data_IF_630228519755
#
_entry.id   IF_630228519755
#
_cell.length_a   1.000
_cell.length_b   1.000
_cell.length_c   1.000
_cell.angle_alpha   90.00
_cell.angle_beta   90.00
_cell.angle_gamma   90.00
#
_symmetry.space_group_name_H-M   'P 1'
#
loop_
_entity.id
_entity.type
_entity.pdbx_description
1 polymer ?
#
# COMPACT_ATOMS: atom_id res chain seq x y z
N UNK A 1 10.96 9.42 -19.73
CA UNK A 1 11.79 8.51 -18.29
C UNK A 1 12.48 7.65 -18.25
N UNK A 2 13.89 7.27 -17.68
CA UNK A 2 14.75 6.97 -17.94
C UNK A 2 14.16 5.59 -16.53
N UNK A 3 14.70 4.12 -16.44
CA UNK A 3 14.49 3.51 -15.53
C UNK A 3 15.51 3.67 -14.60
N UNK A 4 15.61 3.67 -13.14
CA UNK A 4 16.54 3.81 -11.73
C UNK A 4 17.85 3.24 -12.13
N UNK A 5 18.86 3.23 -11.78
CA UNK A 5 19.95 2.47 -12.03
C UNK A 5 19.41 0.97 -11.28
N UNK A 6 20.07 -0.46 -11.73
CA UNK A 6 19.40 -1.32 -11.45
C UNK A 6 20.58 -1.29 -9.83
N UNK A 7 19.13 -2.25 -8.92
CA UNK A 7 19.81 -2.45 -7.71
C UNK A 7 20.41 -3.69 -7.86
N UNK A 8 21.72 -4.26 -7.36
CA UNK A 8 22.43 -5.28 -7.09
C UNK A 8 22.26 -6.69 -5.91
N UNK A 9 21.43 -5.84 -4.91
CA UNK A 9 21.19 -6.79 -3.72
C UNK A 9 20.38 -5.71 -3.02
N UNK A 10 19.54 -6.19 -2.33
CA UNK A 10 18.30 -5.51 -0.76
C UNK A 10 18.72 -6.28 -0.03
N UNK A 11 19.09 -5.92 1.49
CA UNK A 11 19.57 -6.93 2.35
C UNK A 11 18.98 -5.88 3.83
N UNK A 12 18.37 -6.33 4.26
CA UNK A 12 17.41 -5.63 5.48
C UNK A 12 16.90 -4.15 5.20
N UNK A 13 17.96 -3.25 5.66
CA UNK A 13 17.70 -1.68 5.51
C UNK A 13 19.01 -1.58 4.90
N UNK A 14 19.73 -2.38 3.91
CA UNK A 14 20.74 -2.06 2.89
C UNK A 14 20.37 -2.31 1.66
N UNK A 15 21.40 -1.94 0.41
CA UNK A 15 21.04 -1.57 -0.78
C UNK A 15 22.58 -1.79 -1.33
N UNK A 16 22.64 -2.89 -2.34
CA UNK A 16 24.15 -2.72 -2.89
C UNK A 16 23.71 -2.06 -4.32
N UNK A 17 24.85 -0.96 -4.84
CA UNK A 17 24.15 -0.54 -6.12
C UNK A 17 25.77 -0.12 -6.36
N UNK A 18 26.20 -0.60 -7.97
CA UNK A 18 27.63 -0.30 -8.57
C UNK A 18 28.66 -0.51 -7.23
N UNK A 19 28.50 -1.88 -7.10
CA UNK A 19 29.52 -2.41 -5.83
C UNK A 19 29.38 -1.98 -4.53
N UNK A 20 28.81 -0.78 -3.73
CA UNK A 20 28.77 0.53 -3.08
C UNK A 20 27.52 -0.46 -2.27
N UNK A 21 27.55 -0.81 -0.66
CA UNK A 21 26.70 -1.00 0.33
C UNK A 21 26.29 0.06 0.84
N UNK A 22 24.97 0.72 0.58
CA UNK A 22 23.96 2.20 1.15
C UNK A 22 23.44 1.76 2.14
N UNK A 23 22.93 2.58 3.00
CA UNK A 23 21.57 2.32 3.93
C UNK A 23 20.14 2.64 2.84
N UNK A 24 19.10 2.11 3.55
CA UNK A 24 18.12 2.02 2.45
C UNK A 24 16.93 2.18 3.05
N UNK A 25 17.06 3.26 2.20
CA UNK A 25 15.35 4.12 2.89
C UNK A 25 13.87 4.06 1.61
N UNK A 26 14.72 3.56 0.69
CA UNK A 26 13.92 3.42 -0.45
C UNK A 26 12.65 1.74 -0.54
N UNK A 27 11.72 1.95 -1.49
CA UNK A 27 10.87 0.58 -1.21
C UNK A 27 9.94 0.59 0.07
N UNK A 28 9.24 -0.13 0.01
CA UNK A 28 7.87 0.18 1.24
C UNK A 28 7.84 -1.23 1.94
N UNK A 29 8.97 -2.21 1.79
CA UNK A 29 8.99 -3.43 2.78
C UNK A 29 9.36 -2.68 3.93
N UNK A 30 8.44 -2.16 4.88
CA UNK A 30 8.09 -1.61 6.28
C UNK A 30 8.53 -2.43 7.09
N UNK A 31 8.33 -3.45 7.07
CA UNK A 31 8.83 -4.49 8.22
C UNK A 31 10.20 -5.54 7.87
N UNK A 32 10.62 -5.16 6.66
CA UNK A 32 11.70 -6.07 5.38
C UNK A 32 11.29 -7.60 6.00
N UNK A 33 10.02 -7.94 5.82
CA UNK A 33 10.09 -9.10 5.88
C UNK A 33 10.21 -9.95 4.50
N UNK A 34 10.78 -9.22 3.53
CA UNK A 34 11.24 -10.17 2.27
C UNK A 34 12.20 -10.93 2.47
N UNK A 35 13.36 -10.00 3.78
CA UNK A 35 14.29 -10.50 4.52
C UNK A 35 14.48 -11.56 5.33
N UNK A 36 13.16 -11.46 6.06
CA UNK A 36 13.14 -12.19 7.31
C UNK A 36 13.41 -13.46 7.18
N UNK A 37 14.22 -14.47 7.76
CA UNK A 37 15.03 -15.03 7.70
C UNK A 37 13.71 -16.46 7.80
N UNK A 38 12.65 -16.40 8.99
CA UNK A 38 10.90 -16.80 8.79
C UNK A 38 10.41 -17.51 7.39
N UNK A 39 10.47 -15.81 7.03
CA UNK A 39 9.68 -15.93 5.58
C UNK A 39 10.36 -16.31 4.75
N UNK A 40 11.80 -16.33 4.43
CA UNK A 40 12.37 -16.82 3.36
C UNK A 40 12.46 -18.50 3.70
N UNK A 41 12.65 -19.07 4.84
CA UNK A 41 12.55 -20.21 5.18
C UNK A 41 11.12 -20.73 4.60
N UNK A 42 9.99 -20.23 5.37
CA UNK A 42 8.88 -20.44 4.79
C UNK A 42 8.33 -20.52 2.93
N UNK A 43 9.36 -19.84 2.23
CA UNK A 43 9.23 -19.92 0.60
C UNK A 43 10.10 -20.87 0.80
N UNK A 44 11.14 -21.43 0.84
CA UNK A 44 11.95 -22.39 0.72
C UNK A 44 11.14 -23.87 1.13
N UNK A 45 10.39 -23.82 2.09
CA UNK A 45 9.59 -25.22 2.44
C UNK A 45 8.40 -25.68 1.68
N UNK A 46 7.65 -24.05 1.55
CA UNK A 46 6.77 -23.93 0.49
C UNK A 46 7.16 -24.77 -1.25
N UNK A 47 8.34 -23.98 -1.70
CA UNK A 47 8.50 -24.74 -2.81
C UNK A 47 8.81 -26.68 -2.88
N UNK A 48 9.44 -26.86 -1.94
CA UNK A 48 9.75 -28.48 -1.70
C UNK A 48 8.50 -28.76 -1.23
N UNK A 49 7.45 -28.55 -0.67
CA UNK A 49 6.23 -29.26 -0.38
C UNK A 49 5.13 -29.22 -1.42
N UNK A 50 5.18 -27.51 -2.19
CA UNK A 50 4.24 -28.02 -2.42
C UNK A 50 4.50 -27.54 -4.38
N UNK A 51 5.32 -27.79 -4.85
CA UNK A 51 6.15 -27.36 -6.13
C UNK A 51 5.52 -25.56 -6.11
N UNK A 52 5.92 -25.52 -7.88
CA UNK A 52 5.83 -23.99 -7.76
C UNK A 52 4.47 -23.49 -7.90
N UNK A 53 3.22 -23.77 -8.12
CA UNK A 53 2.00 -23.34 -8.96
C UNK A 53 0.82 -24.69 -9.19
N UNK A 54 0.10 -24.27 -8.90
CA UNK A 54 -1.43 -25.08 -9.22
C UNK A 54 -1.39 -25.65 -10.72
N UNK A 55 -1.09 -24.90 -11.47
CA UNK A 55 -1.48 -24.80 -13.12
C UNK A 55 -2.78 -24.65 -13.83
N UNK A 56 -3.39 -24.50 -13.16
CA UNK A 56 -4.89 -23.91 -12.88
C UNK A 56 -5.75 -23.06 -12.64
N UNK A 57 -7.04 -22.81 -12.80
CA UNK A 57 -8.10 -21.76 -12.32
C UNK A 57 -8.30 -21.99 -11.13
N UNK A 58 -8.63 -21.18 -9.74
CA UNK A 58 -9.03 -21.44 -8.49
C UNK A 58 -10.39 -22.14 -8.79
N UNK A 59 -11.32 -21.86 -9.67
CA UNK A 59 -12.47 -22.23 -9.70
C UNK A 59 -12.67 -23.47 -10.39
N UNK A 60 -11.50 -24.10 -10.68
CA UNK A 60 -11.46 -25.31 -11.53
C UNK A 60 -11.22 -26.43 -10.32
N UNK A 61 -9.68 -26.53 -10.93
CA UNK A 61 -8.59 -27.74 -10.17
C UNK A 61 -7.62 -27.04 -9.13
N UNK A 62 -7.20 -26.05 -9.33
CA UNK A 62 -6.33 -25.06 -8.64
C UNK A 62 -6.51 -23.96 -7.77
N UNK A 63 -7.55 -24.22 -6.60
CA UNK A 63 -7.78 -24.23 -5.51
C UNK A 63 -7.20 -24.81 -4.42
N UNK A 64 -5.94 -24.59 -3.91
CA UNK A 64 -5.58 -25.38 -3.12
C UNK A 64 -5.84 -24.90 -1.77
N UNK A 65 -5.45 -25.74 -0.68
CA UNK A 65 -5.78 -25.50 0.89
C UNK A 65 -5.07 -24.30 1.35
N UNK A 66 -3.87 -23.93 0.95
CA UNK A 66 -2.85 -22.89 1.12
C UNK A 66 -3.36 -21.40 1.21
N UNK A 67 -4.16 -21.05 0.04
CA UNK A 67 -4.78 -19.88 -0.28
C UNK A 67 -6.18 -19.69 0.35
N UNK A 68 -7.36 -20.77 0.83
CA UNK A 68 -7.94 -21.24 1.80
C UNK A 68 -7.71 -20.43 2.88
N UNK A 69 -5.97 -20.91 3.50
CA UNK A 69 -5.28 -20.87 5.07
C UNK A 69 -4.97 -18.98 4.97
N UNK A 70 -4.35 -18.68 4.02
CA UNK A 70 -4.39 -17.38 3.84
C UNK A 70 -4.91 -16.54 4.16
N UNK A 71 -6.19 -16.92 2.79
CA UNK A 71 -7.46 -15.64 2.91
C UNK A 71 -7.87 -15.74 4.38
N UNK A 72 -8.17 -16.85 5.20
CA UNK A 72 -8.64 -17.09 6.35
C UNK A 72 -7.56 -16.14 7.63
N UNK A 73 -6.63 -16.32 7.06
CA UNK A 73 -5.32 -15.22 7.99
C UNK A 73 -5.35 -14.11 7.70
N UNK A 74 -5.29 -13.47 6.82
CA UNK A 74 -5.54 -11.81 6.37
C UNK A 74 -7.20 -11.76 6.58
N UNK A 75 -8.36 -11.86 6.74
CA UNK A 75 -9.54 -11.90 7.23
C UNK A 75 -9.37 -11.05 8.31
N UNK A 76 -8.80 -12.87 9.13
CA UNK A 76 -9.09 -11.81 10.67
C UNK A 76 -8.07 -11.26 11.50
N UNK A 77 -6.89 -10.67 9.96
CA UNK A 77 -5.84 -9.95 11.03
C UNK A 77 -6.47 -8.37 10.55
N UNK A 78 -7.20 -8.34 9.68
CA UNK A 78 -7.44 -6.85 8.97
C UNK A 78 -9.19 -7.00 9.29
N UNK A 79 -9.93 -7.97 10.28
CA UNK A 79 -11.13 -7.98 10.49
C UNK A 79 -12.35 -7.94 9.60
N UNK A 80 -11.79 -8.30 8.25
CA UNK A 80 -13.01 -8.66 7.52
C UNK A 80 -13.55 -9.99 8.02
N UNK A 81 -14.88 -10.05 7.09
CA UNK A 81 -15.55 -10.84 6.65
C UNK A 81 -15.00 -12.21 6.09
N UNK A 82 -14.50 -11.48 4.77
CA UNK A 82 -13.75 -12.39 3.86
C UNK A 82 -12.62 -11.64 3.33
N UNK A 83 -11.83 -12.86 2.65
CA UNK A 83 -10.93 -12.34 1.57
C UNK A 83 -10.80 -12.89 0.18
N UNK A 84 -10.15 -11.90 -0.55
CA UNK A 84 -9.55 -12.95 -1.54
C UNK A 84 -8.58 -12.52 -2.18
N UNK A 85 -7.44 -13.96 -2.84
CA UNK A 85 -6.04 -13.00 -3.19
C UNK A 85 -5.97 -13.22 -4.72
N UNK A 86 -5.16 -12.21 -5.11
CA UNK A 86 -4.58 -11.81 -6.06
C UNK A 86 -3.49 -11.91 -6.77
N UNK A 87 -2.83 -11.91 -7.92
CA UNK A 87 -1.20 -12.09 -8.26
C UNK A 87 -0.70 -10.39 -7.73
N UNK A 88 -1.14 -9.58 -7.72
CA UNK A 88 -0.35 -8.41 -7.29
C UNK A 88 -1.78 -7.29 -6.37
N UNK A 89 -1.19 -6.32 -5.69
CA UNK A 89 -2.25 -5.37 -5.40
C UNK A 89 -2.81 -4.33 -6.89
N UNK A 90 -2.34 -4.17 -7.82
CA UNK A 90 -2.62 -3.79 -8.74
C UNK A 90 -3.95 -4.48 -9.46
N UNK A 91 -4.03 -5.59 -9.54
CA UNK A 91 -4.92 -6.21 -10.09
C UNK A 91 -6.08 -6.25 -9.26
N UNK A 92 -5.83 -6.35 -7.57
CA UNK A 92 -6.92 -6.02 -6.85
C UNK A 92 -8.14 -5.19 -7.50
N UNK A 93 -7.86 -3.92 -7.51
CA UNK A 93 -8.60 -2.89 -7.16
C UNK A 93 -9.46 -3.14 -9.30
N UNK A 94 -8.92 -3.91 -9.55
CA UNK A 94 -9.68 -3.72 -11.47
C UNK A 94 -10.36 -4.80 -11.60
N UNK A 95 -9.82 -6.13 -10.65
CA UNK A 95 -11.04 -7.39 -10.45
C UNK A 95 -12.39 -6.99 -9.53
N UNK A 96 -12.40 -5.93 -8.78
CA UNK A 96 -12.91 -5.61 -7.96
C UNK A 96 -14.19 -4.69 -8.86
N UNK A 97 -13.71 -3.87 -9.65
CA UNK A 97 -14.27 -3.22 -10.76
C UNK A 97 -14.72 -4.07 -11.57
N UNK A 98 -14.14 -4.98 -12.44
CA UNK A 98 -14.44 -5.83 -12.98
C UNK A 98 -15.93 -6.81 -12.53
N UNK A 99 -16.12 -6.81 -11.56
CA UNK A 99 -16.99 -7.85 -11.12
C UNK A 99 -18.37 -7.18 -10.31
N UNK A 100 -18.35 -5.75 -11.13
CA UNK A 100 -19.73 -4.90 -10.73
C UNK A 100 -20.06 -4.04 -11.73
N UNK A 101 -20.06 -4.65 -13.40
CA UNK A 101 -20.03 -3.39 -14.20
C UNK A 101 -21.59 -3.07 -14.44
N UNK A 102 -22.22 -1.75 -14.28
CA UNK A 102 -22.93 -0.98 -14.67
C UNK A 102 -23.96 -1.44 -13.34
N UNK A 103 -23.22 -2.07 -12.38
CA UNK A 103 -24.03 -1.75 -10.69
C UNK A 103 -23.64 -0.36 -9.97
N UNK A 104 -22.95 0.16 -10.27
CA UNK A 104 -22.89 1.37 -9.71
C UNK A 104 -23.09 2.68 -10.78
N UNK A 105 -23.90 3.48 -10.48
CA UNK A 105 -24.11 4.64 -11.38
C UNK A 105 -22.84 5.60 -11.97
N UNK A 106 -22.01 6.21 -10.68
CA UNK A 106 -21.04 6.87 -10.87
C UNK A 106 -19.78 6.29 -10.22
N UNK A 107 -18.65 7.00 -10.53
CA UNK A 107 -17.21 7.03 -9.84
C UNK A 107 -16.94 7.93 -9.04
N UNK A 108 -16.68 8.24 -8.03
CA UNK A 108 -15.94 9.75 -7.16
C UNK A 108 -14.60 9.09 -6.82
N UNK A 109 -13.68 9.74 -7.76
CA UNK A 109 -12.05 9.62 -7.73
C UNK A 109 -11.94 10.50 -6.82
N UNK A 110 -11.06 10.17 -5.95
CA UNK A 110 -9.98 11.18 -4.94
C UNK A 110 -8.94 11.95 -6.05
N UNK A 111 -8.58 13.15 -6.03
CA UNK A 111 -7.45 14.19 -6.95
C UNK A 111 -6.48 13.12 -7.47
N UNK A 112 -5.90 12.77 -5.85
CA UNK A 112 -4.09 12.00 -5.77
C UNK A 112 -4.65 10.63 -5.94
N UNK A 113 -5.69 9.95 -6.40
CA UNK A 113 -6.00 8.33 -6.46
C UNK A 113 -4.59 7.37 -6.77
N UNK A 114 -3.99 6.64 -6.29
CA UNK A 114 -3.24 5.67 -7.11
C UNK A 114 -4.02 4.88 -8.75
N UNK A 115 -2.63 5.26 -9.73
CA UNK A 115 -3.31 4.58 -10.91
C UNK A 115 -3.70 3.50 -11.25
N UNK A 116 -3.71 2.26 -9.76
CA UNK A 116 -4.25 1.13 -9.71
C UNK A 116 -6.17 1.05 -9.81
N UNK A 117 -6.25 1.95 -8.76
CA UNK A 117 -8.16 2.42 -8.47
C UNK A 117 -8.80 3.26 -9.66
N UNK A 118 -7.84 4.00 -10.03
CA UNK A 118 -7.83 4.89 -11.36
C UNK A 118 -8.46 4.20 -12.63
N UNK A 119 -7.69 3.13 -12.77
CA UNK A 119 -7.81 1.77 -14.30
C UNK A 119 -8.73 1.53 -13.78
N UNK A 120 -8.79 1.05 -12.47
CA UNK A 120 -9.84 0.12 -12.25
C UNK A 120 -11.40 0.83 -12.33
N UNK A 121 -11.77 2.32 -12.32
CA UNK A 121 -12.65 2.69 -12.52
C UNK A 121 -13.31 2.86 -13.68
N UNK A 122 -12.67 2.68 -14.60
CA UNK A 122 -12.89 2.47 -15.99
C UNK A 122 -13.56 1.29 -16.50
N UNK A 123 -13.09 0.29 -15.88
CA UNK A 123 -14.00 -1.22 -15.89
C UNK A 123 -15.73 -1.24 -15.47
N UNK A 124 -15.91 -0.13 -14.86
CA UNK A 124 -17.05 -0.02 -13.91
C UNK A 124 -17.98 0.68 -14.98
N UNK A 125 -17.92 0.83 -16.12
CA UNK A 125 -18.66 1.47 -17.09
C UNK A 125 -19.54 2.55 -16.99
N UNK A 126 -19.51 3.21 -15.68
CA UNK A 126 -20.04 4.28 -15.47
C UNK A 126 -19.56 5.98 -15.38
N UNK A 127 -19.90 7.34 -15.70
CA UNK A 127 -19.26 8.34 -15.32
C UNK A 127 -18.80 9.04 -14.45
N UNK A 128 -17.37 9.35 -14.45
CA UNK A 128 -16.24 9.30 -13.47
C UNK A 128 -16.37 10.76 -12.75
N UNK A 129 -16.39 10.76 -12.11
CA UNK A 129 -15.86 12.27 -11.28
C UNK A 129 -14.92 12.54 -10.65
N UNK A 130 -13.63 13.48 -10.26
CA UNK A 130 -12.91 13.78 -9.34
C UNK A 130 -13.42 14.74 -8.90
N UNK A 131 -12.77 14.17 -7.19
CA UNK A 131 -13.18 15.42 -5.91
C UNK A 131 -11.56 15.73 -5.66
N UNK A 132 -11.80 16.76 -4.76
CA UNK A 132 -10.80 17.16 -4.36
C UNK A 132 -9.83 16.47 -3.53
N UNK A 133 -8.54 16.33 -2.88
CA UNK A 133 -7.84 15.84 -2.54
C UNK A 133 -8.49 15.78 -0.97
N UNK A 134 -8.83 14.51 -0.40
CA UNK A 134 -9.36 14.03 0.91
C UNK A 134 -10.12 15.62 1.55
N UNK A 135 -10.96 16.22 0.43
CA UNK A 135 -12.02 16.83 0.95
C UNK A 135 -13.46 16.35 1.16
N UNK A 136 -13.78 15.93 2.47
CA UNK A 136 -15.49 15.38 2.14
C UNK A 136 -16.63 16.31 1.74
N UNK A 137 -16.00 18.01 2.01
CA UNK A 137 -17.30 18.60 1.71
C UNK A 137 -17.30 18.59 -0.03
N UNK A 138 -16.29 18.62 -0.54
CA UNK A 138 -15.75 18.50 -2.06
C UNK A 138 -16.99 16.90 -2.65
N UNK A 139 -16.27 15.64 -1.98
CA UNK A 139 -17.13 14.72 -2.23
C UNK A 139 -18.72 15.32 -1.77
N UNK A 140 -19.50 15.56 -1.08
CA UNK A 140 -20.27 15.71 -0.68
C UNK A 140 -21.42 16.75 -1.55
N UNK A 141 -20.42 17.72 -2.33
CA UNK A 141 -20.80 18.26 -3.32
C UNK A 141 -20.99 17.59 -4.45
N UNK A 142 -20.15 16.55 -4.76
CA UNK A 142 -20.04 15.34 -6.40
C UNK A 142 -21.23 14.82 -5.70
N UNK A 143 -21.56 14.18 -4.34
CA UNK A 143 -22.11 13.21 -4.35
C UNK A 143 -23.64 13.81 -4.58
N UNK A 144 -24.15 14.99 -4.24
CA UNK A 144 -25.54 15.57 -4.52
C UNK A 144 -25.70 15.81 -6.01
N UNK A 145 -24.69 16.12 -7.08
CA UNK A 145 -25.08 16.02 -8.19
C UNK A 145 -25.12 15.21 -8.88
N UNK A 146 -25.17 13.80 -8.51
CA UNK A 146 -25.32 12.69 -8.76
C UNK A 146 -27.03 12.05 -8.81
N UNK A 147 -27.61 13.04 -8.06
CA UNK A 147 -29.24 12.57 -7.67
C UNK A 147 -29.19 11.68 -7.28
N UNK A 148 -30.53 11.72 -6.23
CA UNK A 148 -31.22 10.82 -5.28
C UNK A 148 -31.11 9.42 -5.61
N UNK A 149 -31.34 8.95 -6.59
CA UNK A 149 -31.07 7.73 -7.17
C UNK A 149 -29.97 7.21 -7.28
N UNK A 150 -28.90 7.64 -7.03
CA UNK A 150 -27.34 6.98 -7.62
C UNK A 150 -27.03 6.22 -6.61
N UNK A 151 -25.88 5.51 -7.06
CA UNK A 151 -25.68 4.07 -6.23
C UNK A 151 -23.53 4.53 -6.78
N UNK A 152 -23.14 5.65 -5.54
CA UNK A 152 -21.94 5.84 -6.13
C UNK A 152 -20.81 4.25 -5.66
N UNK A 153 -20.05 4.74 -6.26
CA UNK A 153 -18.19 4.03 -5.81
C UNK A 153 -17.36 5.44 -5.53
N UNK A 154 -17.03 5.47 -4.23
CA UNK A 154 -15.72 6.36 -4.31
C UNK A 154 -14.58 5.67 -4.28
N UNK A 155 -13.94 6.06 -5.09
CA UNK A 155 -12.41 5.30 -4.49
C UNK A 155 -11.14 5.91 -3.98
N UNK A 156 -10.24 5.42 -3.31
CA UNK A 156 -9.15 6.67 -2.33
C UNK A 156 -8.40 5.50 -2.05
N UNK A 157 -6.84 6.11 -1.68
CA UNK A 157 -6.05 5.51 -1.54
C UNK A 157 -6.59 5.45 0.26
N UNK A 158 -6.19 4.81 0.88
CA UNK A 158 -6.08 4.70 2.36
C UNK A 158 -4.86 5.76 2.69
N UNK A 159 -3.70 5.17 2.97
CA UNK A 159 -2.60 6.11 2.72
C UNK A 159 -1.55 6.71 1.62
N UNK A 160 -1.87 7.85 1.12
CA UNK A 160 -1.57 8.13 0.07
C UNK A 160 0.30 7.83 -0.24
N UNK A 161 0.02 7.76 -1.46
CA UNK A 161 2.09 6.78 -1.61
C UNK A 161 2.89 7.92 -1.93
N UNK A 162 2.19 9.24 -1.89
CA UNK A 162 3.10 9.80 -2.20
C UNK A 162 4.27 11.24 -0.83
N UNK A 163 3.15 11.14 0.03
CA UNK A 163 3.37 11.75 1.18
C UNK A 163 3.04 11.12 2.57
N UNK A 164 2.37 10.27 2.09
CA UNK A 164 1.62 9.57 3.72
C UNK A 164 0.48 10.17 4.65
N UNK A 165 -0.35 10.99 3.58
CA UNK A 165 -1.47 11.74 4.50
C UNK A 165 -2.24 10.43 4.17
N UNK A 166 -3.46 10.92 5.17
CA UNK A 166 -4.43 9.99 5.02
C UNK A 166 -5.65 10.12 4.71
N UNK A 167 -6.41 9.15 3.89
CA UNK A 167 -8.06 9.36 3.61
C UNK A 167 -8.93 9.99 4.94
N UNK A 168 -9.76 10.52 4.91
CA UNK A 168 -10.17 10.88 5.98
C UNK A 168 -11.72 9.53 6.16
N UNK A 169 -11.67 8.89 6.08
CA UNK A 169 -12.71 7.76 5.58
C UNK A 169 -13.83 8.13 7.03
N UNK A 170 -14.29 8.19 7.88
CA UNK A 170 -15.17 8.38 8.52
C UNK A 170 -16.21 9.35 8.03
N UNK A 171 -15.48 10.33 7.35
CA UNK A 171 -16.11 11.29 6.65
C UNK A 171 -16.72 11.49 5.52
N UNK A 172 -15.78 10.39 4.91
CA UNK A 172 -16.15 10.30 3.90
C UNK A 172 -17.80 9.02 3.70
N UNK A 173 -17.55 8.33 4.67
CA UNK A 173 -18.88 7.58 4.89
C UNK A 173 -19.48 8.31 6.04
N UNK A 174 -19.89 9.24 6.30
CA UNK A 174 -20.63 9.95 6.95
C UNK A 174 -21.62 10.81 5.47
N UNK A 175 -20.68 11.12 4.48
CA UNK A 175 -21.80 11.87 3.24
C UNK A 175 -22.27 10.87 2.59
N UNK A 176 -21.43 9.54 2.50
CA UNK A 176 -22.17 8.25 1.48
C UNK A 176 -23.40 8.29 1.33
N UNK A 177 -24.34 8.22 0.71
CA UNK A 177 -25.78 7.06 0.36
C UNK A 177 -25.60 6.03 1.22
N UNK A 178 -26.47 5.16 1.54
CA UNK A 178 -26.96 4.33 1.98
C UNK A 178 -26.47 3.19 1.02
N UNK A 179 -26.83 3.36 0.12
CA UNK A 179 -26.41 2.83 -1.83
C UNK A 179 -24.96 2.56 -2.33
N UNK A 180 -24.43 3.55 -1.72
CA UNK A 180 -22.79 3.83 -2.31
C UNK A 180 -22.15 3.05 -1.71
N UNK A 181 -20.81 2.61 -2.14
CA UNK A 181 -19.52 2.07 -1.39
C UNK A 181 -18.60 2.84 -1.53
N UNK A 182 -17.81 2.61 -0.76
CA UNK A 182 -15.94 3.00 -0.79
C UNK A 182 -14.82 2.18 -0.83
N UNK A 183 -14.36 1.81 -2.10
CA UNK A 183 -12.94 1.34 -2.15
C UNK A 183 -11.72 2.14 -2.05
N UNK A 184 -11.66 1.37 -0.64
CA UNK A 184 -10.18 1.97 -0.10
C UNK A 184 -8.64 1.29 -0.98
N UNK A 185 -7.88 1.57 -1.46
CA UNK A 185 -6.79 1.17 -1.34
C UNK A 185 -5.54 1.43 -0.62
N UNK A 186 -5.79 0.79 0.57
CA UNK A 186 -4.60 0.57 1.56
C UNK A 186 -3.62 -0.48 1.70
N UNK A 187 -3.11 -0.05 0.56
CA UNK A 187 -1.76 -0.87 0.06
C UNK A 187 -0.30 -0.18 0.81
N UNK A 188 -0.58 0.70 1.23
CA UNK A 188 0.58 1.38 2.12
C UNK A 188 0.30 1.16 3.52
N UNK A 189 -1.22 1.40 4.20
CA UNK A 189 -1.66 1.68 5.98
C UNK A 189 -1.40 0.17 6.27
N UNK A 190 -2.52 -0.58 5.05
CA UNK A 190 -2.25 -2.64 5.92
C UNK A 190 -1.17 -2.80 5.98
N UNK A 191 -0.96 -3.15 7.55
CA UNK A 191 -0.01 -4.00 8.27
C UNK A 191 0.70 -3.15 8.90
N UNK A 192 0.45 -1.82 8.70
CA UNK A 192 1.38 -0.63 9.04
C UNK A 192 0.30 0.40 10.53
N UNK A 193 -0.12 0.46 9.61
CA UNK A 193 -1.30 1.83 10.95
C UNK A 193 -2.13 0.85 11.14
N UNK A 194 -2.53 1.99 12.01
CA UNK A 194 -3.72 1.45 13.76
C UNK A 194 -2.45 0.60 14.34
N UNK A 195 -3.59 0.32 15.95
CA UNK A 195 -2.66 0.15 16.68
C UNK A 195 -2.91 -1.26 16.94
N UNK A 196 -3.50 -2.44 16.02
CA UNK A 196 -2.92 -3.60 15.41
C UNK A 196 -2.99 -3.79 14.03
N UNK A 197 -2.59 -2.83 13.15
CA UNK A 197 -2.12 -3.20 11.88
C UNK A 197 -3.10 -3.48 11.12
N UNK A 198 -4.38 -3.17 11.07
CA UNK A 198 -5.60 -3.62 10.25
C UNK A 198 -5.37 -2.23 9.26
N UNK A 199 -4.60 -1.14 8.83
CA UNK A 199 -4.22 0.10 8.32
C UNK A 199 -5.07 0.91 7.88
N UNK A 200 -6.00 2.20 7.21
CA UNK A 200 -5.92 3.11 7.21
C UNK A 200 -7.56 3.19 8.23
N UNK A 201 -8.40 2.17 7.77
CA UNK A 201 -9.65 1.92 8.53
C UNK A 201 -9.53 1.86 10.37
N UNK A 202 -8.79 1.15 10.73
CA UNK A 202 -8.58 0.83 11.96
C UNK A 202 -8.25 2.21 12.67
N UNK A 203 -7.17 3.43 12.11
CA UNK A 203 -6.79 4.58 12.24
C UNK A 203 -8.13 5.65 12.22
N UNK A 204 -8.85 5.18 11.14
CA UNK A 204 -10.16 6.06 11.59
C UNK A 204 -11.54 5.85 11.60
N UNK A 205 -10.94 4.92 12.71
CA UNK A 205 -12.47 4.20 13.65
C UNK A 205 -13.54 3.94 13.01
N UNK A 206 -13.10 3.42 11.67
CA UNK A 206 -14.32 2.74 10.86
C UNK A 206 -14.71 1.13 10.80
N UNK A 207 -15.75 1.25 10.56
CA UNK A 207 -16.51 -0.43 10.58
C UNK A 207 -17.50 -0.45 9.99
N UNK A 208 -17.77 -0.45 8.39
CA UNK A 208 -18.86 -0.35 8.21
C UNK A 208 -18.74 -1.54 6.60
N UNK A 209 -20.08 -2.30 6.59
CA UNK A 209 -20.41 -2.83 5.55
C UNK A 209 -20.16 -2.66 3.86
N UNK A 210 -19.84 -1.27 3.47
CA UNK A 210 -19.78 -0.66 2.90
C UNK A 210 -18.05 -0.51 2.44
N UNK A 211 -17.62 -0.63 3.10
CA UNK A 211 -16.23 -0.03 2.87
C UNK A 211 -15.47 -1.41 2.23
N UNK A 212 -15.09 -1.87 1.13
CA UNK A 212 -13.66 -2.38 0.59
C UNK A 212 -12.39 -2.55 0.89
N UNK A 213 -11.50 -3.06 1.49
CA UNK A 213 -10.17 -2.58 1.56
C UNK A 213 -9.10 -3.72 0.55
N UNK A 214 -8.49 -3.17 -0.22
CA UNK A 214 -7.70 -3.40 -1.24
C UNK A 214 -6.45 -3.65 -0.55
N UNK A 215 -5.31 -4.38 -0.59
CA UNK A 215 -3.96 -4.30 0.13
C UNK A 215 -3.09 -5.03 -0.61
N UNK A 216 -1.56 -4.92 -0.66
CA UNK A 216 -0.63 -5.04 -1.31
C UNK A 216 0.02 -5.99 -0.25
N UNK A 217 0.21 -7.13 -0.67
CA UNK A 217 1.18 -8.23 0.20
C UNK A 217 2.49 -8.01 -0.39
N UNK A 218 2.82 -7.16 -1.28
CA UNK A 218 4.67 -6.32 -1.45
C UNK A 218 5.25 -5.46 -0.39
N UNK A 219 3.93 -5.19 0.24
CA UNK A 219 4.66 -4.04 1.23
C UNK A 219 5.08 -4.37 2.92
N UNK A 220 3.68 -4.23 3.42
CA UNK A 220 3.86 -4.84 4.95
C UNK A 220 4.43 -6.36 5.31
N UNK A 221 3.68 -6.81 4.33
CA UNK A 221 3.89 -8.51 4.44
C UNK A 221 5.34 -8.68 3.56
N UNK A 222 5.83 -7.83 2.56
CA UNK A 222 7.01 -8.14 2.38
C UNK A 222 7.18 -9.04 1.48
N UNK A 223 5.80 -9.40 0.57
CA UNK A 223 5.75 -11.04 -0.18
C UNK A 223 5.03 -10.70 -1.30
N UNK A 224 5.13 -11.20 -2.75
CA UNK A 224 4.55 -10.95 -3.93
C UNK A 224 2.85 -11.10 -3.12
N UNK A 225 1.89 -10.24 -3.86
CA UNK A 225 0.29 -10.69 -4.68
C UNK A 225 -0.02 -9.51 -3.75
N UNK A 226 -1.48 -9.71 -3.89
CA UNK A 226 -2.49 -9.05 -3.29
C UNK A 226 -3.68 -9.70 -2.58
N UNK A 227 -4.83 -8.33 -1.98
CA UNK A 227 -5.64 -9.04 -1.54
C UNK A 227 -6.83 -8.21 -1.12
N UNK A 228 -8.38 -8.52 -1.85
CA UNK A 228 -9.26 -7.85 -1.38
C UNK A 228 -10.18 -8.45 -0.32
N UNK A 229 -10.34 -7.22 0.90
CA UNK A 229 -10.51 -7.99 1.90
C UNK A 229 -12.30 -7.09 2.13
N UNK A 230 -13.51 -7.53 2.50
CA UNK A 230 -14.74 -7.04 2.59
C UNK A 230 -15.66 -7.97 3.11
N UNK A 231 -17.05 -7.79 3.16
CA UNK A 231 -18.37 -8.63 2.98
C UNK A 231 -18.10 -9.99 2.37
N UNK A 232 -18.31 -10.82 2.93
CA UNK A 232 -18.98 -12.29 2.33
C UNK A 232 -19.64 -11.87 1.31
N UNK A 233 -20.48 -11.57 0.50
CA UNK A 233 -21.75 -10.87 -0.44
C UNK A 233 -20.46 -10.64 -1.39
N UNK A 234 -19.36 -9.30 -1.07
CA UNK A 234 -18.89 -8.77 -1.86
C UNK A 234 -17.75 -9.45 -2.33
N UNK A 235 -17.10 -10.57 -1.49
CA UNK A 235 -15.83 -11.40 -1.98
C UNK A 235 -16.18 -12.60 -2.76
N UNK A 236 -17.43 -12.90 -2.53
CA UNK A 236 -18.27 -14.19 -3.58
C UNK A 236 -18.55 -13.20 -4.88
N UNK A 237 -18.90 -12.13 -5.17
CA UNK A 237 -19.56 -11.90 -6.26
C UNK A 237 -18.58 -11.57 -7.46
N UNK A 238 -16.85 -11.11 -6.28
CA UNK A 238 -15.49 -10.99 -7.20
C UNK A 238 -15.34 -12.59 -7.20
N UNK A 239 -15.20 -13.25 -6.62
CA UNK A 239 -14.56 -14.72 -7.27
C UNK A 239 -15.58 -15.11 -8.25
N UNK A 240 -17.13 -15.17 -8.48
CA UNK A 240 -17.54 -15.55 -9.44
C UNK A 240 -17.74 -14.82 -10.77
N UNK A 241 -17.42 -13.22 -10.20
CA UNK A 241 -17.76 -12.85 -11.74
C UNK A 241 -16.41 -12.18 -12.21
N UNK A 242 -15.71 -11.78 -11.77
CA UNK A 242 -14.66 -11.41 -12.00
C UNK A 242 -13.32 -12.46 -13.04
N UNK A 243 -13.30 -11.83 -14.45
CA UNK A 243 -12.35 -12.79 -15.19
C UNK A 243 -10.93 -13.21 -14.86
N UNK A 244 -10.59 -11.57 -14.36
CA UNK A 244 -9.11 -12.00 -13.33
C UNK A 244 -9.13 -12.65 -12.46
N UNK A 245 -9.81 -13.16 -11.34
CA UNK A 245 -10.25 -14.05 -10.71
C UNK A 245 -10.44 -15.31 -11.45
N UNK A 246 -11.23 -15.44 -11.99
CA UNK A 246 -11.31 -16.64 -12.78
C UNK A 246 -10.43 -17.05 -13.65
N UNK A 247 -9.90 -16.40 -14.52
CA UNK A 247 -9.05 -16.97 -15.77
C UNK A 247 -7.65 -16.54 -15.47
N UNK A 248 -7.43 -15.95 -14.57
CA UNK A 248 -5.90 -16.28 -13.89
C UNK A 248 -5.05 -17.54 -13.15
N UNK A 249 -3.80 -17.86 -13.41
CA UNK A 249 -2.87 -18.68 -12.56
C UNK A 249 -3.36 -17.57 -11.18
N UNK A 250 -3.54 -18.39 -10.05
CA UNK A 250 -3.37 -18.10 -8.24
C UNK A 250 -1.66 -17.32 -8.17
N UNK A 251 -1.76 -16.84 -7.14
CA UNK A 251 0.03 -16.47 -6.62
C UNK A 251 0.47 -18.07 -6.38
N UNK A 252 1.78 -18.09 -6.55
CA UNK A 252 2.87 -19.11 -6.53
C UNK A 252 2.86 -19.74 -5.22
N UNK A 253 2.74 -20.71 -4.61
CA UNK A 253 2.02 -21.77 -3.46
C UNK A 253 3.65 -21.18 -2.63
N UNK A 254 5.26 -21.28 -3.21
CA UNK A 254 5.94 -20.60 -1.99
C UNK A 254 5.48 -19.39 -1.83
N UNK A 255 5.02 -18.43 -2.79
CA UNK A 255 4.81 -17.20 -1.78
C UNK A 255 3.59 -17.33 -1.13
N UNK A 256 2.39 -18.08 -1.08
CA UNK A 256 1.47 -18.37 -0.60
C UNK A 256 2.25 -18.37 0.84
N UNK A 257 2.64 -19.34 0.93
CA UNK A 257 3.38 -20.20 2.16
C UNK A 257 4.20 -18.87 2.73
N UNK A 258 5.36 -18.08 2.43
CA UNK A 258 5.82 -17.01 2.64
C UNK A 258 4.83 -15.98 3.52
N UNK A 259 3.92 -15.31 2.59
CA UNK A 259 2.78 -14.72 2.89
C UNK A 259 2.18 -14.83 3.99
N UNK A 260 1.60 -16.03 4.18
CA UNK A 260 0.88 -16.40 5.30
C UNK A 260 1.71 -16.79 6.87
N UNK A 261 3.54 -17.33 6.82
CA UNK A 261 4.39 -17.27 7.42
C UNK A 261 4.78 -15.67 7.64
N UNK A 262 4.08 -14.75 7.19
CA UNK A 262 4.84 -12.93 7.18
C UNK A 262 3.37 -12.26 8.08
N UNK A 263 2.37 -12.99 7.58
CA UNK A 263 0.94 -12.18 8.49
C UNK A 263 1.02 -13.01 9.75
N UNK A 264 1.66 -14.14 10.17
CA UNK A 264 1.61 -14.82 11.44
C UNK A 264 2.59 -14.57 12.48
N UNK A 265 3.45 -13.67 12.03
CA UNK A 265 4.53 -12.47 12.46
C UNK A 265 4.74 -11.88 13.17
N UNK A 266 3.75 -10.57 11.82
CA UNK A 266 3.29 -9.29 11.79
C UNK A 266 2.27 -9.20 12.96
N UNK A 267 1.08 -10.62 13.24
CA UNK A 267 -0.04 -10.63 14.50
C UNK A 267 0.70 -11.37 15.47
N UNK A 268 1.90 -11.81 15.48
CA UNK A 268 2.40 -12.39 16.89
C UNK A 268 3.62 -11.26 17.38
N UNK A 269 3.93 -10.42 16.72
CA UNK A 269 5.13 -9.67 17.25
C UNK A 269 4.77 -7.99 17.34
N UNK A 270 3.98 -7.42 18.11
CA UNK A 270 3.41 -6.26 18.09
C UNK A 270 4.47 -4.95 18.35
N UNK A 271 5.91 -5.63 18.81
CA UNK A 271 7.30 -4.97 18.68
C UNK A 271 8.00 -3.94 17.70
N UNK A 272 7.41 -4.94 15.84
CA UNK A 272 7.69 -4.79 14.90
C UNK A 272 7.04 -3.75 14.39
N UNK A 273 5.80 -3.08 14.97
CA UNK A 273 5.13 -2.33 14.73
C UNK A 273 5.40 -1.01 15.47
N UNK A 274 5.24 -1.43 17.26
CA UNK A 274 5.70 -0.20 17.60
C UNK A 274 7.19 0.21 17.09
N UNK A 275 8.23 -0.31 16.88
CA UNK A 275 9.57 0.21 16.41
C UNK A 275 9.31 1.08 15.01
N UNK A 276 8.72 0.71 14.00
CA UNK A 276 7.84 1.35 13.15
C UNK A 276 7.37 3.02 13.40
N UNK A 277 6.65 2.65 14.23
CA UNK A 277 5.67 3.95 14.91
C UNK A 277 7.34 4.64 15.32
N UNK A 278 7.71 4.51 16.79
CA UNK A 278 8.85 5.20 17.43
C UNK A 278 9.93 5.67 16.30
N UNK A 279 10.28 5.03 14.75
CA UNK A 279 11.14 5.33 14.08
C UNK A 279 10.69 6.39 13.46
N UNK A 280 9.20 6.26 13.24
CA UNK A 280 8.70 7.07 12.58
C UNK A 280 8.95 8.50 12.86
N UNK A 281 8.09 8.82 14.46
CA UNK A 281 8.50 10.12 15.21
C UNK A 281 9.40 10.16 15.72
N UNK A 282 10.48 9.38 15.79
CA UNK A 282 11.92 10.10 15.98
C UNK A 282 12.22 10.91 14.73
N UNK A 283 12.49 10.62 13.70
CA UNK A 283 12.33 11.45 12.29
C UNK A 283 11.73 12.54 12.01
N UNK A 284 10.53 12.26 12.07
CA UNK A 284 9.61 13.46 11.73
C UNK A 284 9.81 14.49 12.47
N UNK A 285 9.64 14.04 13.99
CA UNK A 285 9.78 15.21 14.78
C UNK A 285 10.75 15.79 14.56
N UNK A 286 12.35 14.99 14.28
CA UNK A 286 13.71 16.22 13.92
C UNK A 286 12.98 17.04 12.60
N UNK A 287 12.67 16.53 11.42
CA UNK A 287 12.85 17.01 10.55
C UNK A 287 11.08 18.49 11.08
N UNK A 288 10.28 18.16 11.61
CA UNK A 288 9.43 19.66 12.04
C UNK A 288 10.03 20.58 12.59
N UNK A 289 11.01 19.84 13.67
CA UNK A 289 12.04 21.12 14.23
C UNK A 289 12.93 21.75 13.40
N UNK A 290 13.11 21.27 12.11
CA UNK A 290 13.92 22.12 11.16
C UNK A 290 12.87 22.54 9.88
N UNK A 291 11.83 22.80 10.51
CA UNK A 291 10.64 23.57 10.25
C UNK A 291 10.22 22.30 8.16
N UNK A 292 10.82 21.34 8.04
CA UNK A 292 10.33 20.54 7.16
C UNK A 292 8.72 20.48 6.72
N UNK A 293 8.01 20.60 5.46
CA UNK A 293 6.58 20.38 5.40
C UNK A 293 6.29 18.71 5.44
N UNK A 294 6.61 18.22 6.95
CA UNK A 294 6.62 16.63 6.69
C UNK A 294 4.46 16.29 7.60
N UNK A 295 4.45 15.30 7.06
CA UNK A 295 2.87 14.81 7.49
C UNK A 295 2.98 14.82 8.99
N UNK A 296 1.95 15.29 9.95
CA UNK A 296 1.95 14.59 11.02
C UNK A 296 0.77 13.74 11.26
N UNK A 297 1.67 12.39 10.88
CA UNK A 297 1.09 11.11 11.16
C UNK A 297 1.63 9.85 11.57
N UNK A 298 1.54 8.79 11.88
CA UNK A 298 2.13 7.63 12.33
C UNK A 298 2.63 6.85 10.59
N UNK A 299 2.42 7.50 9.83
CA UNK A 299 2.63 7.14 8.25
C UNK A 299 4.07 6.96 8.63
N UNK A 300 5.50 5.99 7.55
CA UNK A 300 6.10 6.09 7.49
C UNK A 300 6.94 6.55 6.60
N UNK A 301 6.48 6.97 5.58
CA UNK A 301 6.47 7.83 4.60
C UNK A 301 6.79 9.12 4.94
N UNK A 302 8.08 9.90 4.60
CA UNK A 302 8.64 11.14 4.52
C UNK A 302 9.05 11.43 2.68
N UNK A 303 8.12 12.22 2.63
CA UNK A 303 8.24 13.19 1.13
C UNK A 303 8.65 14.64 1.34
N UNK A 304 9.99 14.78 0.73
CA UNK A 304 10.53 16.48 0.53
C UNK A 304 11.02 16.52 -1.00
N UNK A 305 10.31 17.64 -1.14
CA UNK A 305 10.34 18.19 -2.89
C UNK A 305 11.60 19.62 -2.36
N UNK A 306 12.11 18.69 -3.69
CA UNK A 306 13.74 19.95 -3.83
C UNK A 306 13.10 21.36 -3.95
N UNK A 307 13.70 22.07 -4.28
CA UNK A 307 13.75 23.27 -4.86
C UNK A 307 13.60 23.63 -6.22
N UNK A 308 14.62 23.07 -7.19
CA UNK A 308 15.05 22.70 -8.05
C UNK A 308 15.86 21.40 -8.74
N UNK A 309 16.11 21.29 -9.67
CA UNK A 309 17.17 20.44 -9.95
C UNK A 309 18.73 20.17 -9.80
N UNK A 310 18.93 21.74 -9.78
CA UNK A 310 20.41 21.73 -9.18
C UNK A 310 20.62 21.17 -7.67
N UNK A 311 19.50 21.62 -6.57
CA UNK A 311 19.29 21.21 -5.33
C UNK A 311 19.10 19.91 -4.82
N UNK A 312 18.10 18.81 -6.19
CA UNK A 312 18.05 17.63 -5.92
C UNK A 312 19.38 17.21 -6.27
N UNK A 313 20.06 17.13 -7.12
CA UNK A 313 21.30 16.90 -7.57
C UNK A 313 22.23 16.60 -6.24
N UNK A 314 22.35 18.04 -5.98
CA UNK A 314 23.27 18.30 -4.55
C UNK A 314 22.31 17.16 -3.04
N UNK A 315 21.53 17.13 -3.40
CA UNK A 315 21.03 16.27 -2.24
C UNK A 315 21.36 14.76 -2.20
N UNK A 316 20.84 14.10 -3.80
CA UNK A 316 21.37 12.99 -4.04
C UNK A 316 22.82 12.60 -3.68
N UNK A 317 24.27 13.58 -4.60
CA UNK A 317 25.50 13.69 -3.74
C UNK A 317 25.99 13.56 -2.37
N UNK A 318 25.21 14.40 -1.36
CA UNK A 318 25.04 14.97 -0.03
C UNK A 318 24.57 13.33 0.56
N UNK A 319 23.95 12.64 0.35
CA UNK A 319 23.36 11.66 0.77
C UNK A 319 24.34 10.27 -0.06
N UNK A 320 24.47 9.53 -0.58
CA UNK A 320 25.21 9.43 -1.24
C UNK A 320 26.70 9.24 -0.49
N UNK A 321 27.53 10.65 -0.29
CA UNK A 321 28.75 10.85 0.42
C UNK A 321 28.35 10.12 1.84
N UNK A 322 27.20 10.47 2.53
CA UNK A 322 26.50 9.73 4.03
C UNK A 322 26.32 8.49 3.92
N UNK A 323 26.59 7.70 2.81
CA UNK A 323 26.24 6.22 2.34
C UNK A 323 25.11 5.78 2.60
N UNK A 324 24.03 6.66 2.27
CA UNK A 324 22.56 6.50 2.11
C UNK A 324 22.31 6.27 0.60
N UNK A 325 21.56 5.50 0.25
CA UNK A 325 20.57 5.89 -1.01
C UNK A 325 19.63 6.80 -1.51
N UNK A 326 19.81 7.24 -2.40
CA UNK A 326 18.68 8.66 -2.45
C UNK A 326 17.54 7.72 -3.67
N UNK A 327 16.34 8.24 -2.54
CA UNK A 327 15.23 7.64 -3.23
C UNK A 327 14.53 9.24 -3.87
N UNK A 328 15.14 9.38 -4.86
CA UNK A 328 14.31 10.83 -5.39
C UNK A 328 13.54 9.63 -6.47
N UNK A 329 12.29 10.44 -6.60
CA UNK A 329 10.91 9.61 -7.71
C UNK A 329 10.49 10.44 -8.46
N UNK A 330 10.61 10.69 -9.86
CA UNK A 330 9.70 11.42 -10.71
C UNK A 330 8.88 10.72 -11.26
N UNK A 331 7.49 10.89 -11.54
CA UNK A 331 6.51 10.43 -11.90
C UNK A 331 5.68 11.70 -12.66
N UNK A 332 5.25 10.90 -13.44
CA UNK A 332 4.75 11.97 -14.71
C UNK A 332 3.81 12.84 -14.38
N UNK A 333 2.60 13.00 -13.43
CA UNK A 333 1.87 13.78 -12.20
C UNK A 333 2.57 14.02 -10.99
N UNK A 334 4.13 14.44 -11.19
CA UNK A 334 4.52 14.83 -9.77
C UNK A 334 5.40 16.21 -10.36
N UNK A 335 6.16 16.62 -9.00
CA UNK A 335 6.92 17.61 -9.16
C UNK A 335 8.20 17.49 -10.18
N UNK A 336 8.50 18.56 -11.20
CA UNK A 336 8.92 18.53 -12.51
C UNK A 336 10.48 17.77 -12.12
N UNK A 337 10.91 18.47 -10.96
CA UNK A 337 12.25 17.90 -10.67
C UNK A 337 12.10 16.65 -10.33
N UNK A 338 10.95 15.99 -9.92
CA UNK A 338 11.42 15.16 -8.75
C UNK A 338 10.76 15.35 -7.33
N UNK A 339 10.56 14.23 -6.33
CA UNK A 339 10.83 14.60 -4.49
C UNK A 339 11.71 13.49 -4.48
N UNK A 340 12.11 13.64 -2.99
CA UNK A 340 12.61 12.36 -2.52
C UNK A 340 11.46 11.79 -1.45
N UNK A 341 11.33 10.50 -1.56
CA UNK A 341 10.40 9.68 -0.70
C UNK A 341 10.81 8.87 0.32
N UNK A 342 11.66 8.91 1.37
CA UNK A 342 12.25 8.39 2.43
C UNK A 342 11.25 7.40 3.28
N UNK A 343 11.43 6.10 2.80
CA UNK A 343 9.94 4.61 3.40
C UNK A 343 10.91 4.27 4.96
N UNK A 344 10.65 4.76 5.91
CA UNK A 344 10.98 4.24 7.47
C UNK A 344 10.43 2.86 7.34
N UNK A 345 11.60 1.92 8.26
CA UNK A 345 11.01 0.63 8.08
C UNK A 345 11.27 0.30 9.81
N UNK A 346 11.00 -0.52 10.65
CA UNK A 346 10.98 -1.01 11.74
C UNK A 346 12.68 -1.16 12.61
N UNK A 347 13.15 -1.86 11.34
CA UNK A 347 14.49 -2.09 11.34
C UNK A 347 15.62 -0.79 11.06
N UNK A 348 15.60 0.12 10.76
CA UNK A 348 15.93 1.12 10.88
C UNK A 348 16.87 1.65 12.38
N UNK A 349 18.28 1.58 12.35
CA UNK A 349 18.48 1.64 13.74
C UNK A 349 18.57 3.71 14.07
N UNK A 350 18.65 3.91 15.30
CA UNK A 350 18.60 4.89 15.37
C UNK A 350 19.70 6.18 14.92
N UNK A 351 20.98 5.70 15.34
CA UNK A 351 22.10 6.29 13.94
C UNK A 351 21.96 6.14 12.61
N UNK A 352 21.40 5.44 11.99
CA UNK A 352 20.65 5.65 10.88
C UNK A 352 20.01 6.70 10.41
N UNK A 353 18.59 6.91 11.61
CA UNK A 353 17.93 8.34 11.56
C UNK A 353 18.18 9.40 11.77
N UNK A 354 19.27 9.64 12.71
CA UNK A 354 20.08 10.71 12.79
C UNK A 354 20.94 11.62 11.45
N UNK A 355 21.71 9.99 11.14
CA UNK A 355 22.19 10.41 9.84
C UNK A 355 21.29 10.80 8.35
N UNK A 356 20.46 10.41 8.45
CA UNK A 356 19.13 10.77 7.40
C UNK A 356 18.78 12.35 7.70
N UNK A 357 18.29 12.77 9.15
CA UNK A 357 18.33 13.81 9.55
C UNK A 357 19.29 15.14 9.44
N UNK A 358 20.22 14.40 9.90
CA UNK A 358 21.28 15.84 9.61
C UNK A 358 21.82 15.83 7.87
N UNK A 359 21.97 15.05 7.16
CA UNK A 359 21.96 15.24 5.70
C UNK A 359 21.13 15.73 5.35
N UNK A 360 19.50 15.82 5.60
CA UNK A 360 19.05 16.32 4.77
C UNK A 360 18.64 17.43 5.28
N UNK A 361 18.70 18.13 6.54
CA UNK A 361 18.78 19.47 7.04
C UNK A 361 20.25 20.17 6.63
N UNK A 362 21.24 19.62 6.01
CA UNK A 362 22.25 20.44 5.81
C UNK A 362 22.19 20.87 4.28
N UNK A 363 21.67 19.30 3.48
CA UNK A 363 21.35 19.93 2.06
C UNK A 363 19.89 19.71 1.28
N UNK A 364 18.68 20.08 2.31
CA UNK A 364 17.11 20.49 1.68
C UNK A 364 16.84 21.71 2.55
N UNK A 365 17.58 22.43 3.36
CA UNK A 365 17.29 23.50 3.99
C UNK A 365 17.95 24.29 2.92
#
# INVERSE_FOLDING_TARGET
>A
MSLSPPLQQIDRVFVRVRGRRLIYFGGCDYFRMASHPEVRRALQDGAVRYGLNVAASRLTTGNHQLFVTLETALAKFFGAEQAALFSTGYVTNLAFAQSFPGHFTHALLDARLHGSPRDAAELLRCPAKTFRHRDADDLRRQLKSCGRAARPLVLTDGMFSHDGSLAPLAEYLAVLPRTGMLLVDDAHGAGTLGRTGKGTPEVCGVRDERLVQSISLSKAVGVYGGALLGSAKIIRAVQERSHIFIGNTPLPLPLAAAALKSVQLLRRDPTLRARLIANTACLKTVLRMAEFPVVDNASPLVALVPRDAQHAARTERALLRAGIFPPLIRYLDGPPDGYFRFALSSEHTPSQLDRLAEVLIASLK
#
